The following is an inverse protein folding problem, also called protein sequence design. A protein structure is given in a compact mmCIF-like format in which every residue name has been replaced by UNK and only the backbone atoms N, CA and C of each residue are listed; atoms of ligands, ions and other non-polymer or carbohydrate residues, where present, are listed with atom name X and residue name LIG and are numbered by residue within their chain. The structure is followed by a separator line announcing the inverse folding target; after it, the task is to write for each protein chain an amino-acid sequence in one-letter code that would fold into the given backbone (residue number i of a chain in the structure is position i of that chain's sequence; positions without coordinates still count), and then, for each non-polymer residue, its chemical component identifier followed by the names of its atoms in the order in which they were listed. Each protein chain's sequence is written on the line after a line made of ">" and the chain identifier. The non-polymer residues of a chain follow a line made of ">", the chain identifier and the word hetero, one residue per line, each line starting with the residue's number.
data_IF_299143326588
#
_entry.id   IF_299143326588
#
_cell.length_a   1.000
_cell.length_b   1.000
_cell.length_c   1.000
_cell.angle_alpha   90.00
_cell.angle_beta   90.00
_cell.angle_gamma   90.00
#
_symmetry.space_group_name_H-M   'P 1'
#
loop_
_entity.id
_entity.type
_entity.pdbx_description
1 polymer ?
#
# COMPACT_ATOMS: atom_id res chain seq x y z
N UNK A 1 -2.27 3.49 -7.99
CA UNK A 1 -1.53 3.94 -8.50
C UNK A 1 -0.87 3.68 -10.08
N UNK A 2 0.03 2.18 -9.84
CA UNK A 2 0.72 1.71 -10.89
C UNK A 2 0.30 0.51 -11.38
N UNK A 3 0.34 -0.08 -12.59
CA UNK A 3 0.01 -1.20 -13.10
C UNK A 3 0.93 -1.94 -14.28
N UNK A 4 0.85 -2.68 -14.83
CA UNK A 4 1.98 -3.06 -16.19
C UNK A 4 0.47 -3.16 -17.35
N UNK A 5 1.05 -2.85 -18.58
CA UNK A 5 0.24 -2.88 -19.31
C UNK A 5 0.09 -4.48 -19.65
N UNK A 6 -1.79 -4.66 -20.19
CA UNK A 6 -2.53 -5.83 -20.98
C UNK A 6 -2.84 -6.46 -19.38
N UNK A 7 -2.17 -6.24 -17.77
CA UNK A 7 -2.48 -6.53 -16.78
C UNK A 7 -3.05 -5.95 -15.66
N UNK A 8 -3.83 -4.76 -15.95
CA UNK A 8 -4.52 -4.15 -15.29
C UNK A 8 -5.53 -4.10 -14.38
N UNK A 9 -6.44 -5.06 -14.77
CA UNK A 9 -7.04 -5.48 -13.96
C UNK A 9 -6.72 -7.23 -12.72
N UNK A 10 -5.24 -7.24 -13.04
CA UNK A 10 -5.03 -8.53 -12.82
C UNK A 10 -3.62 -7.81 -11.31
N UNK A 11 -2.90 -7.00 -11.69
CA UNK A 11 -1.84 -6.28 -10.81
C UNK A 11 -2.11 -4.83 -10.80
N UNK A 12 -1.82 -4.93 -9.23
CA UNK A 12 -1.87 -2.99 -9.18
C UNK A 12 -0.69 -2.89 -8.12
N UNK A 13 -0.15 -1.97 -7.48
CA UNK A 13 0.29 -1.26 -6.73
C UNK A 13 0.09 0.10 -6.30
N UNK A 14 -0.60 0.72 -5.46
CA UNK A 14 -1.30 1.38 -4.97
C UNK A 14 0.00 1.87 -3.71
N UNK A 15 0.74 3.67 -4.37
CA UNK A 15 2.01 3.82 -3.81
C UNK A 15 1.83 5.19 -3.22
N UNK A 16 2.07 5.68 -1.98
CA UNK A 16 1.67 6.42 -1.53
C UNK A 16 2.53 7.12 -0.26
N UNK A 17 2.71 8.09 0.23
CA UNK A 17 3.42 8.92 1.06
C UNK A 17 3.25 8.38 2.84
N UNK A 18 3.37 8.60 3.64
CA UNK A 18 2.97 8.31 5.38
C UNK A 18 2.20 8.88 5.55
N UNK A 19 2.26 10.67 4.97
CA UNK A 19 1.21 11.38 5.35
C UNK A 19 -0.08 10.68 4.91
N UNK A 20 -0.12 10.66 3.20
CA UNK A 20 -1.59 10.27 2.58
C UNK A 20 -1.65 8.73 3.33
N UNK A 21 -1.25 7.86 3.61
CA UNK A 21 -1.61 6.32 4.25
C UNK A 21 -2.25 7.19 5.68
N UNK A 22 -1.55 7.96 6.49
CA UNK A 22 -1.98 8.16 7.76
C UNK A 22 -3.71 8.63 7.35
N UNK A 23 -3.50 9.85 6.50
CA UNK A 23 -4.94 10.70 6.82
C UNK A 23 -5.65 9.72 5.71
N UNK A 24 -5.59 8.72 4.84
CA UNK A 24 -6.34 7.93 4.36
C UNK A 24 -7.31 6.78 5.54
N UNK A 25 -6.42 6.18 6.06
CA UNK A 25 -6.66 5.13 7.10
C UNK A 25 -7.61 5.79 8.37
N UNK A 26 -7.43 6.80 8.75
CA UNK A 26 -7.78 7.76 9.75
C UNK A 26 -9.19 8.26 9.12
N UNK A 27 -9.26 9.07 7.80
CA UNK A 27 -10.32 10.01 7.52
C UNK A 27 -11.12 9.40 6.63
N UNK A 28 -10.41 8.78 5.03
CA UNK A 28 -11.19 8.13 4.47
C UNK A 28 -11.64 6.68 4.18
N UNK A 29 -11.73 6.34 5.64
CA UNK A 29 -11.99 4.79 5.28
C UNK A 29 -13.27 4.15 4.93
N UNK A 30 -14.40 4.84 4.47
CA UNK A 30 -15.45 4.43 3.53
C UNK A 30 -14.69 4.13 2.37
N UNK A 31 -13.90 4.92 1.65
CA UNK A 31 -14.05 5.03 0.23
C UNK A 31 -12.42 4.04 -0.06
N UNK A 32 -11.47 4.23 1.36
CA UNK A 32 -10.24 3.06 0.88
C UNK A 32 -10.83 1.90 0.92
N UNK A 33 -12.05 1.53 1.93
CA UNK A 33 -12.15 0.16 1.65
C UNK A 33 -12.96 -0.25 0.71
N UNK A 34 -13.41 0.61 -0.49
CA UNK A 34 -14.05 0.05 -1.79
C UNK A 34 -13.28 0.35 -2.73
N UNK A 35 -11.87 0.85 -2.80
CA UNK A 35 -10.64 0.48 -3.32
C UNK A 35 -9.98 -1.09 -2.65
N UNK A 36 -10.30 -1.04 -1.83
CA UNK A 36 -9.50 -2.75 -0.91
C UNK A 36 -10.15 -3.60 -1.50
N UNK A 37 -12.03 -3.58 -1.47
CA UNK A 37 -12.21 -4.39 -2.09
C UNK A 37 -12.53 -4.44 -3.95
N UNK A 38 -11.88 -4.06 -4.37
CA UNK A 38 -11.56 -3.99 -6.15
C UNK A 38 -10.02 -4.63 -6.01
N UNK A 39 -9.28 -3.98 -5.02
CA UNK A 39 -7.66 -4.67 -5.38
C UNK A 39 -7.94 -6.32 -4.39
N UNK A 40 -8.54 -6.36 -3.83
CA UNK A 40 -8.55 -8.11 -2.91
C UNK A 40 -8.73 -9.22 -4.05
N UNK A 41 -9.77 -8.44 -5.09
CA UNK A 41 -9.83 -9.50 -6.52
C UNK A 41 -8.79 -9.67 -7.37
N UNK A 42 -7.39 -8.69 -7.30
CA UNK A 42 -6.52 -9.26 -8.52
C UNK A 42 -5.69 -10.21 -7.96
N UNK A 43 -4.84 -10.84 -8.78
CA UNK A 43 -3.81 -11.39 -8.45
C UNK A 43 -2.52 -11.04 -7.85
N UNK A 44 -2.89 -9.69 -8.09
CA UNK A 44 -1.21 -9.06 -7.37
C UNK A 44 -1.79 -7.94 -7.31
N UNK A 45 -1.98 -7.15 -6.01
CA UNK A 45 -2.29 -5.98 -5.59
C UNK A 45 -1.40 -6.14 -4.19
N UNK A 46 -0.84 -4.66 -4.28
CA UNK A 46 -0.56 -4.68 -2.73
C UNK A 46 0.08 -2.25 -2.53
N UNK A 47 -0.12 -2.39 -1.18
CA UNK A 47 0.46 -1.10 -0.89
C UNK A 47 1.81 -0.83 -0.54
N UNK A 48 1.90 0.16 -1.06
CA UNK A 48 3.60 0.56 -1.06
C UNK A 48 3.63 1.92 -0.04
N UNK A 49 4.29 2.07 1.36
CA UNK A 49 4.30 3.28 1.72
C UNK A 49 5.35 4.08 1.90
N UNK A 50 5.83 5.21 1.52
CA UNK A 50 7.17 5.88 1.70
C UNK A 50 7.46 6.03 3.03
N UNK A 51 7.71 4.88 3.71
CA UNK A 51 7.58 5.36 5.10
C UNK A 51 8.19 3.82 5.98
N UNK A 52 9.19 4.08 6.81
CA UNK A 52 9.20 2.94 7.83
C UNK A 52 8.08 2.94 8.96
N UNK A 53 7.79 1.73 9.20
CA UNK A 53 7.50 1.33 10.16
C UNK A 53 7.94 2.14 11.84
N UNK A 54 9.21 2.21 11.82
CA UNK A 54 9.65 3.46 12.73
C UNK A 54 9.25 4.70 12.72
N UNK A 55 8.88 4.95 11.80
CA UNK A 55 8.34 6.84 11.59
C UNK A 55 6.73 6.86 11.99
N UNK A 56 6.08 5.49 11.98
CA UNK A 56 4.59 5.34 12.24
C UNK A 56 4.74 5.20 14.26
N UNK A 57 5.93 4.38 14.50
CA UNK A 57 5.93 4.17 15.80
C UNK A 57 6.34 5.82 16.55
N UNK A 58 7.19 6.29 15.80
CA UNK A 58 7.63 7.65 16.37
C UNK A 58 6.98 9.01 15.92
N UNK A 59 5.91 8.64 15.01
CA UNK A 59 4.77 9.69 14.60
C UNK A 59 5.43 10.91 13.88
N UNK A 60 6.06 10.36 12.63
CA UNK A 60 6.70 11.09 11.82
C UNK A 60 6.15 10.88 10.59
N UNK A 61 4.52 11.57 11.14
CA UNK A 61 3.59 12.08 9.91
C UNK A 61 2.73 13.44 10.53
N UNK A 62 2.23 13.41 9.53
CA UNK A 62 1.09 14.57 10.05
C UNK A 62 -0.36 13.88 10.62
N UNK A 63 -0.75 14.81 11.44
CA UNK A 63 -2.20 14.38 12.45
C UNK A 63 -1.91 14.07 13.54
N UNK A 64 -2.81 13.57 14.12
CA UNK A 64 -2.71 13.28 15.80
C UNK A 64 -2.96 11.82 15.85
N UNK A 65 -3.22 11.42 15.09
CA UNK A 65 -3.39 9.93 14.88
C UNK A 65 -2.35 8.82 15.73
N UNK A 66 -2.95 8.19 16.72
CA UNK A 66 -2.18 7.41 17.73
C UNK A 66 -1.61 6.26 16.77
N UNK A 67 0.05 5.77 16.97
CA UNK A 67 0.71 5.14 16.45
C UNK A 67 -0.41 3.35 16.12
N UNK A 68 -0.53 3.00 17.37
CA UNK A 68 -1.19 1.70 17.23
C UNK A 68 -2.54 2.05 16.18
N UNK A 69 -3.30 2.64 15.91
CA UNK A 69 -4.26 3.07 15.27
C UNK A 69 -4.16 3.20 13.70
N UNK A 70 -2.96 3.78 13.38
CA UNK A 70 -2.32 3.46 11.93
C UNK A 70 -1.80 2.24 11.84
N UNK A 71 -0.98 0.93 12.57
CA UNK A 71 -0.50 -0.22 12.39
C UNK A 71 -1.91 -0.92 12.65
N UNK A 72 -2.48 -0.75 13.24
CA UNK A 72 -3.64 -1.58 13.41
C UNK A 72 -4.75 -1.88 12.43
N UNK A 73 -4.69 -0.22 11.43
CA UNK A 73 -4.89 -0.51 10.22
C UNK A 73 -4.61 -0.86 8.89
N UNK A 74 -3.33 -1.16 9.12
CA UNK A 74 -2.07 -1.41 7.90
C UNK A 74 -2.60 -2.52 8.46
N UNK A 75 -2.39 -3.61 9.42
CA UNK A 75 -2.83 -4.83 9.42
C UNK A 75 -3.84 -5.34 9.70
N UNK A 76 -5.17 -4.95 9.64
CA UNK A 76 -6.51 -4.73 9.11
C UNK A 76 -6.52 -5.04 7.69
N UNK A 77 -5.94 -4.32 6.43
CA UNK A 77 -5.69 -3.70 5.35
C UNK A 77 -5.23 -5.66 4.74
N UNK A 78 -3.85 -6.13 5.75
CA UNK A 78 -3.12 -7.53 5.39
C UNK A 78 -4.17 -8.24 5.42
N UNK A 79 -4.79 -8.67 7.09
CA UNK A 79 -5.23 -9.79 7.60
C UNK A 79 -6.73 -9.88 6.93
N UNK A 80 -7.12 -8.71 7.07
CA UNK A 80 -8.88 -8.78 6.30
C UNK A 80 -9.03 -8.71 4.73
N UNK A 81 -8.43 -8.21 4.14
CA UNK A 81 -8.11 -7.73 2.82
C UNK A 81 -6.91 -8.80 1.86
N UNK A 82 -6.56 -9.29 2.73
CA UNK A 82 -5.28 -9.86 2.24
C UNK A 82 -4.29 -9.34 0.76
N UNK A 83 -4.01 -8.32 1.07
CA UNK A 83 -3.65 -6.67 0.46
C UNK A 83 -2.09 -6.67 1.28
N UNK A 84 -0.80 -6.70 0.69
CA UNK A 84 0.65 -6.50 1.73
C UNK A 84 0.33 -4.63 1.56
N UNK A 85 1.10 -4.80 2.76
CA UNK A 85 1.30 -3.10 2.52
C UNK A 85 3.07 -3.44 3.20
N UNK A 86 4.12 -2.23 2.31
CA UNK A 86 4.88 -2.69 2.51
C UNK A 86 5.60 -1.28 2.89
N UNK A 87 5.97 -0.97 3.89
CA UNK A 87 6.49 0.19 4.44
C UNK A 87 8.26 -0.07 3.92
N UNK A 88 8.09 1.07 2.50
CA UNK A 88 9.90 0.99 1.91
C UNK A 88 10.76 1.62 2.92
N UNK A 89 10.26 2.77 4.02
CA UNK A 89 11.21 3.71 4.28
C UNK A 89 11.36 5.32 3.65
N UNK A 90 12.18 5.55 2.50
CA UNK A 90 11.45 6.70 2.02
C UNK A 90 11.13 6.58 0.41
N UNK A 91 10.73 7.62 -0.36
CA UNK A 91 10.32 7.54 -1.78
C UNK A 91 11.38 7.00 -2.55
N UNK A 92 12.79 7.07 -2.49
CA UNK A 92 13.48 6.24 -3.83
C UNK A 92 13.76 4.91 -3.08
N UNK A 93 13.83 4.01 -2.05
CA UNK A 93 13.15 2.51 -2.18
C UNK A 93 11.84 1.99 -2.28
N UNK A 94 10.56 3.24 -1.65
CA UNK A 94 9.50 3.12 -2.69
C UNK A 94 9.86 2.40 -4.16
N UNK A 95 10.01 3.19 -4.97
CA UNK A 95 9.95 3.63 -6.32
C UNK A 95 11.03 2.60 -6.84
N UNK A 96 12.00 1.92 -5.97
CA UNK A 96 12.43 0.58 -6.19
C UNK A 96 11.96 -0.22 -6.26
N UNK A 97 11.09 -0.85 -4.87
CA UNK A 97 10.82 -1.92 -4.71
C UNK A 97 8.99 -1.52 -5.36
N UNK A 98 8.87 -0.71 -5.56
CA UNK A 98 7.24 -0.82 -6.84
C UNK A 98 7.77 -1.47 -8.51
N UNK A 99 8.82 -0.69 -9.00
CA UNK A 99 9.48 -1.06 -10.31
C UNK A 99 9.80 -2.51 -10.17
N UNK A 100 10.40 -3.09 -9.03
CA UNK A 100 10.80 -4.35 -9.27
C UNK A 100 9.87 -5.49 -8.37
N UNK A 101 8.67 -5.40 -8.14
CA UNK A 101 7.23 -5.65 -7.89
C UNK A 101 6.73 -5.42 -9.37
N UNK A 102 6.45 -5.09 -9.99
CA UNK A 102 5.49 -5.03 -11.35
C UNK A 102 7.01 -5.73 -12.16
N UNK A 103 7.83 -5.53 -11.99
CA UNK A 103 8.57 -6.59 -13.45
C UNK A 103 8.58 -7.89 -12.79
N UNK A 104 8.56 -8.03 -11.40
CA UNK A 104 8.78 -9.77 -10.99
C UNK A 104 7.41 -9.88 -11.98
N UNK A 105 6.26 -10.06 -11.23
CA UNK A 105 4.90 -9.67 -11.86
C UNK A 105 4.57 -10.09 -13.37
N UNK A 106 5.12 -9.32 -14.03
CA UNK A 106 5.11 -9.37 -15.31
C UNK A 106 5.93 -10.34 -15.38
N UNK A 107 7.04 -10.88 -15.34
CA UNK A 107 7.72 -12.06 -15.25
C UNK A 107 7.28 -13.42 -15.38
N UNK A 108 6.04 -13.12 -14.04
CA UNK A 108 5.63 -14.35 -13.56
C UNK A 108 3.98 -14.69 -14.48
N UNK A 109 3.73 -13.82 -15.15
CA UNK A 109 2.59 -13.83 -15.42
C UNK A 109 1.79 -13.33 -16.77
N UNK A 110 2.90 -12.76 -17.35
CA UNK A 110 3.02 -12.04 -18.76
C UNK A 110 3.14 -13.72 -19.53
N UNK A 111 2.14 -13.90 -20.55
CA UNK A 111 2.17 -15.28 -21.57
C UNK A 111 2.70 -15.05 -22.89
#
# INVERSE_FOLDING_TARGET
>A
DYSIEGLEGEVAVERKSLDDFVGTVVHARARFRRELRVLAGYRAACVVVEGAVADVLQQRYRGDAHPNAVLGSALSIILDYRIPVFFCGNRQAACQFTQAYLLAARKRWDR
#
